data_IF_505115694539
#
_entry.id   IF_505115694539
#
_cell.length_a   1.000
_cell.length_b   1.000
_cell.length_c   1.000
_cell.angle_alpha   90.00
_cell.angle_beta   90.00
_cell.angle_gamma   90.00
#
_symmetry.space_group_name_H-M   'P 1'
#
loop_
_entity.id
_entity.type
_entity.pdbx_description
1 polymer ?
#
# COMPACT_ATOMS: atom_id res chain seq x y z
N UNK A 1 -17.82 19.18 -6.68
CA UNK A 1 -17.56 17.91 -5.31
C UNK A 1 -18.37 16.69 -5.72
N UNK A 2 -17.98 15.49 -5.92
CA UNK A 2 -19.08 14.48 -6.03
C UNK A 2 -20.07 14.09 -4.75
N UNK A 3 -21.02 14.10 -5.23
CA UNK A 3 -22.14 14.18 -4.55
C UNK A 3 -21.99 12.92 -2.76
N UNK A 4 -20.84 12.52 -3.16
CA UNK A 4 -20.76 11.17 -2.19
C UNK A 4 -19.78 10.81 -1.24
N UNK A 5 -18.65 12.16 -1.45
CA UNK A 5 -17.93 12.79 -0.36
C UNK A 5 -18.82 13.26 1.22
N UNK A 6 -19.71 13.68 0.65
CA UNK A 6 -20.64 14.32 1.98
C UNK A 6 -20.93 13.72 2.45
N UNK A 7 -21.09 12.22 2.47
CA UNK A 7 -21.83 11.27 3.06
C UNK A 7 -21.08 9.86 3.69
N UNK A 8 -19.97 10.17 3.80
CA UNK A 8 -19.09 9.18 4.06
C UNK A 8 -17.72 9.94 5.12
N UNK A 9 -18.42 11.05 6.05
CA UNK A 9 -17.55 12.18 7.07
C UNK A 9 -16.45 11.73 6.32
N UNK A 10 -15.65 13.11 6.17
CA UNK A 10 -14.22 13.12 5.59
C UNK A 10 -13.04 12.20 5.92
N UNK A 11 -12.48 12.21 4.95
CA UNK A 11 -11.41 11.19 5.10
C UNK A 11 -10.90 11.36 6.64
N UNK A 12 -10.52 10.16 7.31
CA UNK A 12 -9.56 10.53 8.42
C UNK A 12 -8.37 10.65 8.54
N UNK A 13 -7.47 12.09 8.91
CA UNK A 13 -6.22 12.06 9.09
C UNK A 13 -5.26 11.34 9.69
N UNK A 14 -5.75 10.21 9.86
CA UNK A 14 -5.37 9.18 10.98
C UNK A 14 -4.67 7.93 9.59
N UNK A 15 -4.58 8.03 8.66
CA UNK A 15 -4.45 7.27 7.16
C UNK A 15 -2.90 8.35 7.03
N UNK A 16 -2.50 9.55 7.78
CA UNK A 16 -1.61 9.83 7.16
C UNK A 16 -0.21 9.58 8.32
N UNK A 17 -0.36 9.15 9.72
CA UNK A 17 0.40 8.85 10.22
C UNK A 17 0.46 7.70 11.01
N UNK A 18 0.42 6.26 10.34
CA UNK A 18 1.29 5.50 11.00
C UNK A 18 2.26 5.22 12.04
N UNK A 19 1.89 6.00 12.98
CA UNK A 19 2.79 5.46 14.25
C UNK A 19 2.86 4.36 14.72
N UNK A 20 3.74 3.27 14.56
CA UNK A 20 3.62 2.39 15.42
C UNK A 20 4.98 2.89 16.61
N UNK A 21 4.53 3.56 17.93
CA UNK A 21 5.42 3.24 18.64
C UNK A 21 5.12 1.61 19.47
N UNK A 22 5.95 1.19 19.18
CA UNK A 22 6.71 -0.41 19.22
C UNK A 22 7.26 0.06 20.93
N UNK A 23 6.71 0.02 21.92
CA UNK A 23 7.43 0.11 23.33
C UNK A 23 8.04 -0.96 23.49
N UNK A 24 9.36 -1.23 23.23
CA UNK A 24 10.03 -2.57 23.29
C UNK A 24 10.63 -2.21 25.16
N UNK A 25 10.25 -3.06 26.26
CA UNK A 25 10.32 -3.15 27.51
C UNK A 25 11.55 -3.79 27.06
N UNK A 26 13.00 -2.92 27.28
CA UNK A 26 13.88 -3.60 27.46
C UNK A 26 14.63 -4.30 29.38
N UNK A 27 14.74 -6.00 28.56
CA UNK A 27 15.07 -6.96 29.93
C UNK A 27 16.62 -6.91 29.67
N UNK A 28 17.52 -6.03 30.80
CA UNK A 28 18.74 -5.75 30.70
C UNK A 28 18.98 -7.14 31.38
N UNK A 29 20.38 -7.81 31.10
CA UNK A 29 21.22 -8.40 31.87
C UNK A 29 22.16 -7.56 31.84
N UNK A 30 22.44 -7.20 33.35
CA UNK A 30 23.57 -6.62 34.11
C UNK A 30 25.02 -7.72 33.98
N UNK A 31 26.16 -6.77 33.28
CA UNK A 31 27.63 -7.31 32.10
C UNK A 31 28.27 -6.87 33.39
N UNK A 32 29.10 -7.38 34.28
CA UNK A 32 30.01 -7.22 34.32
C UNK A 32 31.38 -6.39 33.95
N UNK A 33 31.99 -5.27 34.73
CA UNK A 33 33.17 -4.68 34.19
C UNK A 33 34.29 -5.82 34.23
N UNK A 34 35.00 -5.87 32.58
CA UNK A 34 36.12 -6.28 32.93
C UNK A 34 37.30 -5.43 32.13
N UNK A 35 37.43 -4.66 31.97
CA UNK A 35 38.82 -4.19 31.74
C UNK A 35 39.82 -4.75 31.09
N UNK A 36 39.54 -5.25 29.45
CA UNK A 36 40.16 -5.95 28.69
C UNK A 36 41.02 -4.67 27.18
N UNK A 37 42.24 -3.74 27.78
CA UNK A 37 42.70 -3.17 26.65
C UNK A 37 42.96 -3.95 25.38
N UNK A 38 41.64 -4.25 24.67
CA UNK A 38 42.41 -5.01 23.18
C UNK A 38 42.39 -4.15 22.08
N UNK A 39 43.47 -3.95 21.77
CA UNK A 39 43.81 -3.02 20.22
C UNK A 39 42.72 -3.53 19.25
N UNK A 40 42.27 -2.39 18.81
CA UNK A 40 41.20 -2.24 17.44
C UNK A 40 41.28 -2.35 16.37
N UNK A 41 41.55 -3.64 15.76
CA UNK A 41 41.66 -3.54 14.38
C UNK A 41 40.48 -3.42 13.65
N UNK A 42 40.46 -2.05 12.77
CA UNK A 42 39.63 -1.94 12.06
C UNK A 42 39.04 -2.53 11.19
N UNK A 43 37.36 -3.27 11.69
CA UNK A 43 36.85 -4.30 10.36
C UNK A 43 36.83 -3.67 8.97
N UNK A 44 37.39 -4.33 8.05
CA UNK A 44 37.17 -4.13 6.75
C UNK A 44 35.99 -3.85 6.43
N UNK A 45 35.34 -2.69 5.85
CA UNK A 45 33.99 -1.95 5.54
C UNK A 45 33.89 -2.70 3.92
N UNK A 46 33.42 -4.21 4.21
CA UNK A 46 32.48 -4.67 3.00
C UNK A 46 31.50 -3.88 3.23
N UNK A 47 31.50 -3.44 1.92
CA UNK A 47 30.26 -3.00 1.45
C UNK A 47 29.16 -3.95 0.84
N UNK A 48 28.51 -4.81 1.45
CA UNK A 48 27.25 -5.93 0.80
C UNK A 48 26.47 -4.89 1.33
N UNK A 49 25.82 -4.22 0.16
CA UNK A 49 24.60 -4.07 -0.21
C UNK A 49 23.94 -5.48 -0.43
N UNK A 50 23.45 -5.38 0.30
CA UNK A 50 22.43 -7.25 1.25
C UNK A 50 21.23 -6.43 -0.20
N UNK A 51 20.78 -7.23 -1.19
CA UNK A 51 19.68 -6.67 -2.01
C UNK A 51 18.91 -8.26 -0.66
N UNK A 52 18.29 -7.42 0.67
CA UNK A 52 17.42 -8.40 0.80
C UNK A 52 16.36 -8.88 -0.09
N UNK A 53 16.38 -10.06 -0.58
CA UNK A 53 14.92 -10.40 -1.24
C UNK A 53 13.73 -10.30 -0.37
N UNK A 54 13.29 -9.40 -0.71
CA UNK A 54 11.77 -9.40 -0.12
C UNK A 54 10.89 -10.54 -0.11
N UNK A 55 10.49 -11.23 0.50
CA UNK A 55 9.63 -12.32 0.58
C UNK A 55 8.15 -11.24 0.47
N UNK A 56 8.81 -10.86 -0.75
CA UNK A 56 6.65 -10.41 -1.54
C UNK A 56 6.05 -11.49 -1.32
N UNK A 57 5.21 -11.73 -0.97
CA UNK A 57 4.13 -12.70 -1.13
C UNK A 57 3.69 -13.23 -2.70
N UNK A 58 3.30 -14.06 -3.58
CA UNK A 58 3.50 -14.22 -4.86
C UNK A 58 2.60 -13.41 -5.39
N UNK A 59 1.41 -12.73 -4.26
CA UNK A 59 0.21 -11.79 -5.19
C UNK A 59 0.53 -10.24 -5.49
N UNK A 60 1.59 -10.29 -5.66
CA UNK A 60 2.34 -9.05 -6.17
C UNK A 60 2.56 -9.01 -7.87
N UNK A 61 1.64 -9.47 -8.38
CA UNK A 61 1.67 -9.23 -10.13
C UNK A 61 1.88 -7.57 -9.88
N UNK A 62 2.30 -7.25 -10.98
CA UNK A 62 2.43 -5.87 -11.57
C UNK A 62 1.41 -5.37 -11.15
N UNK A 63 0.93 -4.03 -10.38
CA UNK A 63 -0.35 -3.78 -10.68
C UNK A 63 -0.99 -3.39 -12.02
N UNK A 64 -1.66 -3.74 -12.43
CA UNK A 64 -1.72 -3.13 -14.04
C UNK A 64 -3.26 -3.10 -12.66
N UNK A 65 -3.77 -1.71 -13.23
CA UNK A 65 -4.78 -0.92 -13.16
C UNK A 65 -6.24 -1.45 -13.10
N UNK A 66 -6.18 -2.30 -14.42
CA UNK A 66 -7.65 -3.16 -14.39
C UNK A 66 -7.39 -4.49 -13.59
N UNK A 67 -6.32 -5.11 -13.00
CA UNK A 67 -6.63 -6.10 -12.12
C UNK A 67 -6.68 -5.10 -10.87
N UNK A 68 -6.96 -3.37 -10.66
CA UNK A 68 -6.77 -3.57 -8.91
C UNK A 68 -8.57 -3.34 -8.87
N UNK A 69 -9.06 -2.17 -10.02
CA UNK A 69 -10.19 -1.66 -10.44
C UNK A 69 -11.04 -3.08 -10.33
N UNK A 70 -11.09 -4.01 -10.97
CA UNK A 70 -11.89 -5.11 -10.72
C UNK A 70 -11.35 -5.78 -9.58
N UNK A 71 -10.46 -5.85 -8.71
CA UNK A 71 -10.71 -6.04 -7.02
C UNK A 71 -11.68 -5.27 -6.24
N UNK A 72 -11.58 -3.70 -6.41
CA UNK A 72 -12.49 -3.11 -5.91
C UNK A 72 -13.92 -3.50 -6.54
N UNK A 73 -14.14 -3.59 -7.87
CA UNK A 73 -15.17 -3.88 -8.18
C UNK A 73 -16.73 -5.19 -7.34
N UNK A 74 -15.08 -6.27 -7.13
CA UNK A 74 -15.72 -7.53 -6.53
C UNK A 74 -15.97 -7.06 -4.70
N UNK A 75 -15.21 -6.21 -4.61
CA UNK A 75 -15.14 -6.12 -3.09
C UNK A 75 -16.27 -5.18 -2.81
N UNK A 76 -16.78 -4.60 -3.65
CA UNK A 76 -18.16 -3.50 -3.69
C UNK A 76 -19.09 -4.53 -3.30
N UNK A 77 -19.62 -4.85 -4.61
CA UNK A 77 -20.23 -6.21 -4.73
C UNK A 77 -20.69 -6.89 -4.21
N UNK A 78 -19.71 -7.80 -3.17
CA UNK A 78 -19.58 -8.32 -1.65
C UNK A 78 -20.51 -7.49 -0.59
N UNK A 79 -20.16 -6.43 -0.66
CA UNK A 79 -20.40 -5.42 0.61
C UNK A 79 -21.93 -5.13 0.52
N UNK A 80 -22.39 -4.94 -1.19
CA UNK A 80 -23.66 -5.01 -1.59
C UNK A 80 -24.53 -6.25 -1.14
N UNK A 81 -23.88 -7.63 -1.09
CA UNK A 81 -24.49 -8.60 -0.55
C UNK A 81 -24.78 -8.68 0.70
N UNK A 82 -23.59 -8.16 1.87
CA UNK A 82 -24.06 -8.42 2.69
C UNK A 82 -24.89 -7.17 3.32
N UNK A 83 -24.69 -6.01 2.54
CA UNK A 83 -26.07 -5.08 3.12
C UNK A 83 -27.18 -5.82 2.79
N UNK A 84 -27.67 -6.76 1.83
CA UNK A 84 -28.61 -6.72 1.29
C UNK A 84 -29.25 -8.29 1.87
N UNK A 85 -28.43 -8.77 2.51
CA UNK A 85 -28.62 -10.38 3.37
C UNK A 85 -28.92 -9.60 4.88
N UNK A 86 -28.03 -8.73 5.32
CA UNK A 86 -28.57 -7.86 6.70
C UNK A 86 -30.15 -7.04 6.94
N UNK A 87 -30.34 -6.18 5.50
CA UNK A 87 -31.70 -5.52 5.67
C UNK A 87 -32.49 -6.21 5.10
N UNK A 88 -32.64 -7.56 4.20
CA UNK A 88 -33.77 -8.32 3.47
C UNK A 88 -33.97 -7.28 1.94
N UNK A 89 -33.28 -6.32 1.87
CA UNK A 89 -33.50 -5.45 0.81
C UNK A 89 -33.40 -6.09 -0.84
N UNK A 90 -34.38 -6.02 -1.39
CA UNK A 90 -34.06 -6.33 -3.05
C UNK A 90 -32.37 -6.01 -3.28
N UNK A 91 -31.77 -6.74 -3.69
CA UNK A 91 -30.46 -6.75 -4.49
C UNK A 91 -30.62 -6.24 -5.62
N UNK A 92 -29.84 -5.28 -6.08
CA UNK A 92 -30.00 -4.14 -7.26
C UNK A 92 -29.10 -5.06 -8.15
N UNK A 93 -29.73 -4.95 -9.85
CA UNK A 93 -28.68 -5.65 -11.24
C UNK A 93 -27.27 -5.42 -11.02
N UNK A 94 -26.46 -5.54 -10.68
CA UNK A 94 -24.70 -5.43 -10.76
C UNK A 94 -24.09 -5.67 -11.65
N UNK A 95 -24.97 -6.68 -12.98
CA UNK A 95 -24.13 -6.65 -14.12
C UNK A 95 -22.94 -7.72 -13.98
N UNK A 96 -22.29 -8.80 -12.85
CA UNK A 96 -21.67 -9.53 -12.90
C UNK A 96 -20.49 -9.97 -14.06
N UNK A 97 -21.61 -10.96 -14.27
CA UNK A 97 -21.27 -11.65 -15.69
C UNK A 97 -20.35 -10.56 -16.57
N UNK A 98 -21.14 -9.40 -16.54
CA UNK A 98 -20.63 -8.61 -17.99
C UNK A 98 -19.27 -8.35 -17.58
N UNK A 99 -19.36 -7.88 -16.27
CA UNK A 99 -18.48 -7.08 -15.86
C UNK A 99 -17.20 -7.96 -15.86
N UNK A 100 -16.81 -9.17 -15.48
CA UNK A 100 -16.16 -10.41 -15.44
C UNK A 100 -15.47 -10.49 -16.87
N UNK A 101 -16.51 -10.87 -17.27
CA UNK A 101 -16.59 -11.35 -19.30
C UNK A 101 -15.18 -9.82 -19.89
N UNK A 102 -15.70 -8.78 -19.79
CA UNK A 102 -14.90 -7.66 -20.01
C UNK A 102 -13.90 -7.62 -19.17
N UNK A 103 -13.65 -8.43 -17.91
CA UNK A 103 -12.13 -7.86 -17.02
C UNK A 103 -11.74 -9.04 -18.32
N UNK A 104 -11.51 -10.34 -17.95
CA UNK A 104 -11.23 -11.27 -18.43
C UNK A 104 -10.88 -11.56 -20.14
N UNK A 105 -11.21 -10.68 -20.72
CA UNK A 105 -11.19 -10.61 -22.00
C UNK A 105 -9.80 -9.89 -22.64
N UNK A 106 -9.38 -8.83 -21.88
CA UNK A 106 -8.51 -8.45 -21.32
C UNK A 106 -7.30 -9.01 -20.79
N UNK A 107 -7.94 -9.65 -19.62
CA UNK A 107 -6.99 -10.26 -19.07
C UNK A 107 -6.13 -11.73 -19.66
N UNK A 108 -6.50 -12.11 -20.31
CA UNK A 108 -6.45 -13.65 -21.17
C UNK A 108 -6.02 -12.81 -22.73
N UNK A 109 -5.44 -11.59 -23.33
CA UNK A 109 -5.39 -10.92 -24.18
C UNK A 109 -3.72 -11.44 -24.07
N UNK A 110 -3.23 -11.45 -25.36
CA UNK A 110 -1.56 -11.84 -25.38
C UNK A 110 -0.96 -10.46 -25.81
N UNK A 111 -1.68 -9.85 -26.83
CA UNK A 111 -1.27 -8.01 -26.92
C UNK A 111 -2.29 -7.40 -26.51
N UNK A 112 -1.72 -6.35 -25.62
CA UNK A 112 -2.79 -5.50 -24.81
C UNK A 112 -2.27 -4.00 -25.44
N UNK A 113 -3.20 -3.38 -26.40
CA UNK A 113 -3.14 -2.17 -26.96
C UNK A 113 -3.21 -1.43 -25.70
N UNK A 114 -2.52 -0.14 -25.66
CA UNK A 114 -3.20 1.24 -24.94
C UNK A 114 -4.53 1.34 -24.89
N UNK A 115 -4.96 1.15 -26.36
CA UNK A 115 -6.85 1.81 -26.60
C UNK A 115 -7.54 0.10 -25.70
N UNK A 116 -6.82 -0.50 -25.65
CA UNK A 116 -7.72 -1.96 -25.36
C UNK A 116 -7.78 -1.65 -23.35
N UNK A 117 -6.63 -1.43 -23.47
CA UNK A 117 -6.24 -1.05 -21.87
C UNK A 117 -6.80 0.10 -20.93
N UNK A 118 -7.06 1.33 -21.62
CA UNK A 118 -8.04 2.57 -21.66
C UNK A 118 -9.11 2.26 -21.53
N UNK A 119 -9.67 1.30 -22.58
CA UNK A 119 -11.44 1.07 -22.23
C UNK A 119 -11.73 -0.47 -21.61
N UNK A 120 -10.93 -0.49 -21.15
CA UNK A 120 -10.95 -1.80 -20.03
C UNK A 120 -10.74 -0.51 -18.51
N UNK A 121 -9.94 0.38 -18.64
CA UNK A 121 -9.91 0.69 -17.31
C UNK A 121 -11.62 1.77 -17.53
N UNK A 122 -11.94 2.42 -18.49
CA UNK A 122 -13.20 3.59 -18.73
C UNK A 122 -14.46 2.18 -17.89
N UNK A 123 -14.13 0.93 -18.67
CA UNK A 123 -15.43 0.22 -17.92
C UNK A 123 -15.24 -0.38 -16.61
N UNK A 124 -14.53 0.07 -15.79
CA UNK A 124 -13.84 -0.96 -14.66
C UNK A 124 -14.48 0.64 -13.60
N UNK A 125 -14.07 1.56 -14.39
CA UNK A 125 -14.58 2.57 -13.67
C UNK A 125 -15.80 3.17 -13.65
N UNK A 126 -16.78 2.47 -14.51
CA UNK A 126 -18.01 2.88 -14.80
C UNK A 126 -18.89 1.43 -13.38
N UNK A 127 -18.30 0.53 -13.92
CA UNK A 127 -19.02 -0.35 -12.97
C UNK A 127 -18.96 0.03 -11.54
N UNK A 128 -17.37 0.34 -11.09
CA UNK A 128 -17.50 1.09 -9.59
C UNK A 128 -18.41 2.02 -9.43
N UNK A 129 -18.51 3.10 -10.00
CA UNK A 129 -19.00 4.27 -10.24
C UNK A 129 -20.74 3.86 -9.66
N UNK A 130 -21.15 2.83 -10.90
CA UNK A 130 -22.50 2.26 -10.03
C UNK A 130 -22.71 1.35 -9.00
N UNK A 131 -21.71 0.32 -8.39
CA UNK A 131 -22.04 -0.09 -7.39
C UNK A 131 -21.60 0.80 -6.04
N UNK A 132 -21.09 2.03 -5.97
CA UNK A 132 -21.21 2.98 -4.88
C UNK A 132 -22.05 3.58 -4.97
N UNK A 133 -23.01 4.00 -5.94
CA UNK A 133 -24.15 4.24 -6.04
C UNK A 133 -25.43 3.94 -5.30
N UNK A 134 -25.54 2.29 -5.55
CA UNK A 134 -26.41 1.80 -4.59
C UNK A 134 -25.83 1.48 -3.18
N UNK A 135 -24.75 1.26 -2.95
CA UNK A 135 -24.24 1.43 -1.56
C UNK A 135 -24.86 3.10 -0.49
N UNK A 136 -24.78 3.71 -1.17
CA UNK A 136 -25.01 5.28 -1.40
C UNK A 136 -26.60 4.96 -1.68
N UNK A 137 -27.73 4.40 -1.82
CA UNK A 137 -29.34 4.68 -2.08
C UNK A 137 -28.96 3.83 -0.87
N UNK A 138 -28.70 2.90 -0.65
CA UNK A 138 -29.29 1.94 0.91
C UNK A 138 -28.72 3.21 2.58
N UNK A 139 -27.40 3.58 1.94
CA UNK A 139 -27.28 4.92 3.19
C UNK A 139 -28.23 5.58 3.19
N UNK A 140 -28.80 6.23 2.34
CA UNK A 140 -29.86 7.19 2.18
C UNK A 140 -31.24 7.19 2.45
N UNK A 141 -31.62 5.43 2.48
CA UNK A 141 -32.78 4.80 2.62
C UNK A 141 -32.73 4.26 4.15
N UNK A 142 -31.64 4.99 4.55
CA UNK A 142 -31.09 4.72 6.44
C UNK A 142 -30.63 3.62 6.88
N UNK A 143 -30.24 2.29 5.84
CA UNK A 143 -29.00 1.49 6.25
C UNK A 143 -28.14 1.77 6.31
N UNK A 144 -27.63 1.61 7.97
CA UNK A 144 -26.23 1.51 9.25
C UNK A 144 -24.94 0.68 8.25
N UNK A 145 -23.92 1.27 7.51
CA UNK A 145 -22.54 0.54 7.54
C UNK A 145 -21.96 0.03 8.98
N UNK A 146 -22.03 -0.95 9.21
CA UNK A 146 -20.18 -1.50 9.90
C UNK A 146 -19.42 -0.84 9.69
N UNK A 147 -18.73 -0.20 10.67
CA UNK A 147 -17.38 0.03 10.72
C UNK A 147 -16.78 -0.91 9.55
N UNK A 148 -16.35 -1.94 9.48
CA UNK A 148 -15.60 -2.57 8.19
C UNK A 148 -16.11 -2.35 7.29
N UNK A 149 -17.25 -1.83 6.71
CA UNK A 149 -17.84 -1.52 5.18
C UNK A 149 -17.93 -0.27 5.27
N UNK A 150 -17.17 0.68 6.46
CA UNK A 150 -16.52 2.35 6.49
C UNK A 150 -15.51 2.38 6.10
N UNK A 151 -14.54 1.56 6.35
CA UNK A 151 -13.44 1.69 5.76
C UNK A 151 -13.24 0.94 4.38
N UNK A 152 -13.91 0.06 3.95
CA UNK A 152 -13.39 -0.46 3.10
C UNK A 152 -14.45 0.60 2.37
N UNK A 153 -15.48 1.23 2.48
CA UNK A 153 -15.54 2.14 1.33
C UNK A 153 -14.84 3.34 1.22
N UNK A 154 -14.05 4.15 2.35
CA UNK A 154 -13.09 5.13 2.47
C UNK A 154 -11.83 4.65 1.62
N UNK A 155 -11.64 3.26 1.68
CA UNK A 155 -10.61 3.15 0.98
C UNK A 155 -10.93 2.52 -0.47
N UNK A 156 -11.58 2.12 -1.09
CA UNK A 156 -12.37 2.06 -2.44
C UNK A 156 -12.70 3.60 -2.82
N UNK A 157 -13.20 4.55 -2.28
CA UNK A 157 -13.41 5.63 -2.45
C UNK A 157 -12.16 6.40 -3.10
N UNK A 158 -10.77 6.57 -2.23
CA UNK A 158 -9.56 6.76 -2.84
C UNK A 158 -9.44 6.43 -3.74
N UNK A 159 -9.35 5.11 -3.85
CA UNK A 159 -8.97 4.47 -4.94
C UNK A 159 -9.60 4.64 -6.17
N UNK A 160 -10.52 4.72 -6.25
CA UNK A 160 -11.20 5.49 -7.43
C UNK A 160 -11.03 6.77 -8.05
N UNK A 161 -11.37 7.71 -7.23
CA UNK A 161 -10.64 8.77 -7.25
C UNK A 161 -9.08 9.27 -7.95
N UNK A 162 -8.13 8.14 -7.34
CA UNK A 162 -6.74 8.42 -7.62
C UNK A 162 -6.67 7.18 -9.22
N UNK A 163 -7.14 6.50 -9.49
CA UNK A 163 -8.04 5.67 -10.79
C UNK A 163 -8.42 6.74 -11.84
N UNK A 164 -9.54 7.47 -11.18
CA UNK A 164 -10.39 8.47 -12.35
C UNK A 164 -9.54 9.26 -12.74
N UNK A 165 -8.57 10.06 -11.73
CA UNK A 165 -7.89 11.16 -11.98
C UNK A 165 -6.87 10.80 -13.33
N UNK A 166 -6.05 9.22 -12.39
CA UNK A 166 -5.04 9.27 -13.51
C UNK A 166 -5.52 8.75 -14.66
N UNK A 167 -7.05 8.54 -15.41
CA UNK A 167 -7.57 8.24 -16.58
C UNK A 167 -7.72 9.42 -17.28
N UNK A 168 -8.50 10.40 -16.23
CA UNK A 168 -8.66 11.61 -17.20
C UNK A 168 -7.74 12.34 -17.41
N UNK A 169 -6.44 12.76 -16.98
CA UNK A 169 -5.27 13.30 -17.25
C UNK A 169 -4.34 12.58 -18.13
N UNK A 170 -4.34 11.04 -17.93
CA UNK A 170 -3.64 10.47 -19.08
C UNK A 170 -2.38 9.88 -18.37
N UNK A 171 -2.06 10.13 -16.87
CA UNK A 171 -0.95 9.74 -16.19
C UNK A 171 -0.83 8.65 -15.87
N UNK A 172 0.52 8.19 -15.63
CA UNK A 172 0.15 6.80 -14.31
C UNK A 172 0.67 7.03 -13.52
N UNK A 173 1.22 8.15 -12.84
CA UNK A 173 1.69 8.29 -11.88
C UNK A 173 0.85 9.68 -10.54
N UNK A 174 0.40 9.61 -9.89
CA UNK A 174 0.16 10.32 -8.39
C UNK A 174 0.52 10.22 -7.56
N UNK A 175 0.56 11.32 -6.28
CA UNK A 175 1.40 11.05 -4.92
C UNK A 175 0.15 9.65 -4.52
N UNK A 176 1.46 9.07 -3.27
CA UNK A 176 0.58 8.36 -2.52
C UNK A 176 -0.02 7.30 -2.95
N UNK A 177 0.07 6.90 -4.52
CA UNK A 177 -0.79 6.02 -5.13
C UNK A 177 -1.04 4.79 -4.26
N UNK A 178 -2.21 4.21 -4.05
CA UNK A 178 -2.40 2.51 -3.81
C UNK A 178 -2.38 1.72 -4.88
N UNK A 179 -1.88 0.79 -4.73
CA UNK A 179 -1.03 -0.33 -5.52
C UNK A 179 -2.04 -1.82 -4.93
N UNK A 180 -2.33 -1.45 -3.92
CA UNK A 180 -3.01 -3.24 -3.30
C UNK A 180 -4.01 -2.42 -2.18
N UNK A 181 -5.01 -3.46 -2.32
CA UNK A 181 -6.03 -3.30 -1.28
C UNK A 181 -6.09 -4.17 -0.11
N UNK A 182 -4.92 -4.80 -0.20
CA UNK A 182 -4.71 -5.81 0.82
C UNK A 182 -3.37 -4.82 2.24
N UNK A 183 -2.68 -4.26 1.42
CA UNK A 183 -1.56 -3.40 2.03
C UNK A 183 -2.09 -2.00 1.47
N UNK A 184 -2.88 -1.06 1.81
CA UNK A 184 -3.24 0.12 1.34
C UNK A 184 -1.93 1.33 1.42
N UNK A 185 -0.48 1.01 2.49
CA UNK A 185 0.24 1.59 2.85
C UNK A 185 1.64 1.24 1.65
N UNK A 186 1.21 0.12 1.18
CA UNK A 186 2.35 -0.14 0.39
C UNK A 186 2.34 1.04 -0.99
N UNK A 187 3.71 1.43 -1.30
CA UNK A 187 4.06 2.32 -2.38
C UNK A 187 4.77 1.51 -3.60
N UNK A 188 5.10 2.51 -4.94
CA UNK A 188 5.93 1.97 -5.91
C UNK A 188 7.10 2.37 -5.55
N UNK A 189 7.98 2.22 -5.39
CA UNK A 189 9.20 2.88 -4.96
C UNK A 189 10.27 2.37 -6.87
N UNK A 190 10.45 3.60 -7.08
CA UNK A 190 11.07 3.60 -8.43
C UNK A 190 12.59 3.70 -8.09
N UNK A 191 13.57 2.73 -8.90
CA UNK A 191 14.40 1.87 -9.00
C UNK A 191 15.12 2.08 -10.38
N UNK A 192 16.06 2.93 -10.36
CA UNK A 192 16.77 2.65 -11.50
C UNK A 192 17.38 1.52 -12.00
N UNK A 193 16.73 0.32 -11.69
CA UNK A 193 17.25 -0.98 -11.87
C UNK A 193 16.74 -1.05 -14.09
N UNK A 194 17.82 -1.69 -14.84
CA UNK A 194 17.51 -2.10 -15.82
C UNK A 194 16.61 -3.15 -16.66
N UNK A 195 16.13 -4.03 -15.18
CA UNK A 195 14.84 -5.03 -15.43
C UNK A 195 13.77 -4.99 -14.70
N UNK A 196 13.88 -3.99 -13.60
CA UNK A 196 12.41 -3.54 -12.41
C UNK A 196 12.96 -2.52 -12.37
N UNK A 197 12.27 -1.31 -13.24
CA UNK A 197 12.00 0.08 -12.35
C UNK A 197 11.22 0.45 -11.50
N UNK A 198 10.51 -0.38 -11.30
CA UNK A 198 9.54 -0.19 -9.72
C UNK A 198 9.08 -1.43 -8.67
N UNK A 199 9.62 -1.19 -7.79
CA UNK A 199 9.76 -2.26 -6.90
C UNK A 199 8.47 -1.74 -6.05
N UNK A 200 7.76 -2.59 -5.07
CA UNK A 200 6.64 -2.72 -4.67
C UNK A 200 6.94 -2.38 -3.23
N UNK A 201 6.99 -2.35 -2.23
CA UNK A 201 7.30 -2.68 -0.66
C UNK A 201 7.79 -1.61 0.25
N UNK A 202 8.38 -2.09 1.34
CA UNK A 202 8.80 -1.37 2.48
C UNK A 202 10.41 -0.94 1.83
N UNK A 203 11.12 0.28 2.68
CA UNK A 203 12.37 0.64 2.21
C UNK A 203 12.86 0.21 3.46
N UNK A 204 13.97 -0.32 3.55
CA UNK A 204 14.76 -0.74 5.06
C UNK A 204 16.02 0.14 4.78
N UNK A 205 16.13 0.72 5.78
CA UNK A 205 17.81 0.96 6.46
C UNK A 205 18.20 0.41 7.36
N UNK A 206 19.36 -0.49 7.04
CA UNK A 206 20.35 -1.15 8.05
C UNK A 206 21.11 -1.15 8.24
N UNK A 207 21.60 -0.88 9.72
CA UNK A 207 23.08 -1.01 9.67
C UNK A 207 23.66 -2.40 10.46
N UNK A 208 25.09 -2.79 10.23
CA UNK A 208 25.73 -4.00 10.49
C UNK A 208 26.54 -3.29 11.63
N UNK A 209 26.26 -3.97 13.12
CA UNK A 209 27.47 -4.03 13.80
C UNK A 209 27.90 -5.04 14.62
N UNK A 210 28.67 -5.46 14.11
CA UNK A 210 29.37 -6.34 14.94
C UNK A 210 29.24 -7.93 14.45
N UNK A 211 28.59 -8.25 13.29
CA UNK A 211 28.32 -8.93 12.90
C UNK A 211 26.36 -9.25 12.90
N UNK A 212 26.11 -7.71 13.79
CA UNK A 212 24.41 -8.14 14.28
C UNK A 212 23.86 -7.02 13.00
N UNK A 213 22.55 -7.47 12.32
CA UNK A 213 21.93 -6.67 11.92
C UNK A 213 20.90 -5.42 12.55
N UNK A 214 20.49 -4.18 12.65
CA UNK A 214 19.76 -3.60 13.13
C UNK A 214 18.59 -3.10 11.97
N UNK A 215 17.58 -2.57 11.95
CA UNK A 215 16.85 -1.77 11.49
C UNK A 215 16.52 -0.51 12.06
N UNK A 216 17.50 0.52 11.28
CA UNK A 216 17.42 2.19 11.77
C UNK A 216 16.26 2.58 11.59
N UNK A 217 15.88 2.46 10.04
CA UNK A 217 14.61 2.97 9.25
C UNK A 217 13.57 1.89 8.70
N UNK A 218 12.15 2.11 8.97
CA UNK A 218 11.32 1.06 8.16
C UNK A 218 9.95 2.26 7.34
N UNK A 219 10.59 2.63 6.08
CA UNK A 219 9.44 3.37 5.47
C UNK A 219 8.63 2.77 4.27
N UNK A 220 7.39 3.24 4.23
CA UNK A 220 6.75 2.54 2.78
C UNK A 220 6.41 3.59 1.70
N UNK A 221 6.88 4.88 2.30
CA UNK A 221 7.60 5.75 0.76
C UNK A 221 8.98 5.35 0.89
N UNK A 222 9.16 6.39 -0.52
CA UNK A 222 10.57 6.62 -1.24
C UNK A 222 11.31 7.77 -0.13
N UNK A 223 12.84 7.08 0.30
CA UNK A 223 13.85 8.35 1.04
C UNK A 223 14.88 8.29 0.17
N UNK A 224 15.64 8.98 0.46
CA UNK A 224 17.23 8.96 0.34
C UNK A 224 17.91 8.61 1.27
N UNK A 225 18.29 7.35 1.33
CA UNK A 225 19.35 7.06 2.56
C UNK A 225 20.24 8.03 2.95
N UNK A 226 20.79 9.11 1.81
CA UNK A 226 21.36 9.68 2.30
C UNK A 226 21.39 10.57 3.44
N UNK A 227 20.23 11.34 3.27
CA UNK A 227 18.97 11.97 4.32
C UNK A 227 19.32 11.17 5.82
N UNK A 228 19.37 10.40 6.15
CA UNK A 228 19.09 9.41 6.80
C UNK A 228 20.36 8.71 7.44
N UNK A 229 21.56 9.06 6.86
CA UNK A 229 22.93 8.57 7.44
C UNK A 229 23.00 9.18 8.52
N UNK A 230 23.35 10.66 8.88
CA UNK A 230 23.66 10.43 9.99
C UNK A 230 22.94 10.74 11.42
N UNK A 231 21.35 10.62 11.08
CA UNK A 231 20.65 9.92 11.68
C UNK A 231 21.05 8.70 12.65
N UNK A 232 21.39 7.88 11.56
CA UNK A 232 21.75 6.55 12.18
C UNK A 232 23.07 6.90 12.70
N UNK A 233 23.83 7.26 12.44
CA UNK A 233 25.17 7.62 13.05
C UNK A 233 24.93 7.96 14.58
N UNK A 234 24.13 9.45 14.61
CA UNK A 234 24.06 9.74 15.91
C UNK A 234 23.31 8.74 17.11
N UNK A 235 22.41 8.03 16.62
CA UNK A 235 21.43 6.83 17.51
C UNK A 235 22.83 5.85 17.40
N UNK A 236 23.82 5.42 16.75
CA UNK A 236 24.91 4.84 17.06
C UNK A 236 25.63 5.19 18.23
N UNK A 237 26.78 6.36 18.00
CA UNK A 237 27.03 7.06 18.96
C UNK A 237 26.28 6.90 20.32
N UNK A 238 25.06 7.53 20.56
CA UNK A 238 24.03 7.33 21.35
C UNK A 238 24.17 6.02 22.39
N UNK A 239 24.27 4.61 21.60
CA UNK A 239 24.13 3.01 21.87
C UNK A 239 25.55 2.93 22.68
N UNK A 240 26.76 3.39 21.68
CA UNK A 240 27.99 2.65 22.19
C UNK A 240 28.68 3.53 22.59
N UNK A 241 28.05 5.21 22.52
CA UNK A 241 29.29 5.84 23.43
C UNK A 241 30.72 6.12 21.93
N UNK A 242 31.07 6.05 21.07
CA UNK A 242 31.97 6.23 20.53
C UNK A 242 31.28 6.46 18.87
N UNK A 243 32.13 6.90 18.29
CA UNK A 243 32.06 7.55 16.71
C UNK A 243 32.37 6.10 15.70
N UNK A 244 31.61 5.97 14.99
CA UNK A 244 31.59 5.31 13.69
C UNK A 244 33.05 5.14 12.91
#
# INVERSE_FOLDING_TARGET
MPLWSIYIGGVPETLQRGRYGGDSGGIHPAVGRSRRRGRFQRPAQRRHAGTGRHLLPREYCYPQDVNLLNQVREKLEKTVDEICKSTGEKKPRMYRRRARRDFLRLSKSKKRSAKAIRSAVKKQLQYIRRDVGYIVQFVQSGVKLTEKQKNRMNLVTTLYEQQRLMFESGTHSIPRRIVSLAQPWVRPIVRGKPHANTEFGTKLHISLVDGYARIERLDFEAYNESEDFWSAVYRYRDRYDCWT
#
